data_IF_190039270049
#
_entry.id   IF_190039270049
#
_cell.length_a   1.000
_cell.length_b   1.000
_cell.length_c   1.000
_cell.angle_alpha   90.00
_cell.angle_beta   90.00
_cell.angle_gamma   90.00
#
_symmetry.space_group_name_H-M   'P 1'
#
loop_
_entity.id
_entity.type
_entity.pdbx_description
1 polymer ?
#
# COMPACT_ATOMS: atom_id res chain seq x y z
N UNK A 1 -8.96 1.28 -24.06
CA UNK A 1 -8.81 0.80 -22.86
C UNK A 1 -9.90 1.26 -21.41
N UNK A 2 -10.17 1.17 -20.99
CA UNK A 2 -10.88 1.73 -19.78
C UNK A 2 -9.92 1.74 -18.80
N UNK A 3 -9.19 2.34 -17.76
CA UNK A 3 -8.19 2.30 -16.94
C UNK A 3 -8.61 1.16 -16.06
N UNK A 4 -7.59 0.45 -15.04
CA UNK A 4 -7.81 -0.72 -14.18
C UNK A 4 -8.83 -0.49 -12.98
N UNK A 5 -8.72 1.03 -12.66
CA UNK A 5 -9.53 1.75 -12.03
C UNK A 5 -11.09 1.68 -11.88
N UNK A 6 -11.80 1.75 -13.02
CA UNK A 6 -12.93 2.14 -13.72
C UNK A 6 -13.61 0.95 -13.57
N UNK A 7 -11.90 0.01 -13.52
CA UNK A 7 -13.37 -1.93 -13.77
C UNK A 7 -13.05 -2.21 -12.41
N UNK A 8 -12.46 -1.92 -11.21
CA UNK A 8 -12.25 -2.50 -9.95
C UNK A 8 -13.63 -1.84 -9.14
N UNK A 9 -14.19 -0.40 -10.07
CA UNK A 9 -15.12 0.24 -9.23
C UNK A 9 -14.72 1.60 -8.36
N UNK A 10 -13.69 1.97 -8.88
CA UNK A 10 -13.25 3.45 -8.80
C UNK A 10 -12.35 3.67 -7.54
N UNK A 11 -12.56 4.87 -6.96
CA UNK A 11 -11.34 5.21 -6.11
C UNK A 11 -11.88 4.66 -4.76
N UNK A 12 -13.09 4.58 -4.37
CA UNK A 12 -14.00 3.43 -3.31
C UNK A 12 -13.56 2.32 -2.93
N UNK A 13 -13.13 1.48 -4.52
CA UNK A 13 -12.51 0.01 -4.25
C UNK A 13 -11.16 0.16 -3.80
N UNK A 14 -10.18 1.10 -4.08
CA UNK A 14 -9.23 1.09 -3.60
C UNK A 14 -8.68 1.49 -1.89
N UNK A 15 -9.98 1.97 -1.67
CA UNK A 15 -10.03 2.69 -0.49
C UNK A 15 -10.26 1.09 0.90
N UNK A 16 -11.32 0.90 0.09
CA UNK A 16 -11.51 -0.35 0.88
C UNK A 16 -10.71 -1.41 0.65
N UNK A 17 -9.96 -1.27 -0.58
CA UNK A 17 -8.79 -2.62 -0.70
C UNK A 17 -7.75 -2.41 0.33
N UNK A 18 -7.43 -0.68 0.64
CA UNK A 18 -6.16 -0.59 1.64
C UNK A 18 -6.39 -0.44 2.74
N UNK A 19 -7.79 -0.09 2.74
CA UNK A 19 -8.34 -0.31 4.46
C UNK A 19 -7.89 -1.93 4.76
N UNK A 20 -8.70 -2.39 3.93
CA UNK A 20 -8.78 -3.69 4.02
C UNK A 20 -7.49 -4.56 4.47
N UNK A 21 -6.26 -3.99 3.77
CA UNK A 21 -4.84 -4.17 3.55
C UNK A 21 -3.78 -4.17 5.05
N UNK A 22 -4.33 -2.88 5.34
CA UNK A 22 -4.25 -2.67 6.50
C UNK A 22 -4.70 -3.06 7.90
N UNK A 23 -5.62 -3.23 8.07
CA UNK A 23 -6.27 -4.11 9.07
C UNK A 23 -5.76 -5.52 9.07
N UNK A 24 -5.74 -6.21 8.02
CA UNK A 24 -5.09 -7.70 8.24
C UNK A 24 -3.87 -7.29 8.81
N UNK A 25 -3.17 -6.62 8.49
CA UNK A 25 -1.23 -6.00 8.58
C UNK A 25 -1.56 -5.98 10.54
N UNK A 26 -2.62 -4.99 10.37
CA UNK A 26 -2.78 -5.56 12.42
C UNK A 26 -3.10 -6.22 12.93
N UNK A 27 -3.46 -7.60 12.33
CA UNK A 27 -4.21 -8.62 13.12
C UNK A 27 -3.72 -9.78 12.94
N UNK A 28 -3.09 -9.89 11.36
CA UNK A 28 -2.39 -10.87 11.01
C UNK A 28 -1.00 -11.78 11.84
N UNK A 29 -0.59 -12.42 12.35
CA UNK A 29 0.85 -12.96 12.71
C UNK A 29 1.59 -12.58 11.13
N UNK A 30 1.03 -12.76 10.19
CA UNK A 30 2.27 -12.36 8.90
C UNK A 30 2.31 -10.77 8.76
N UNK A 31 1.34 -10.10 9.60
CA UNK A 31 1.34 -8.55 9.21
C UNK A 31 2.65 -7.60 10.57
N UNK A 32 3.01 -8.74 11.48
CA UNK A 32 3.54 -8.00 12.56
C UNK A 32 4.96 -7.32 12.09
N UNK A 33 5.71 -7.89 11.06
CA UNK A 33 7.44 -7.47 11.14
C UNK A 33 7.01 -5.92 10.91
N UNK A 34 5.99 -6.07 9.48
CA UNK A 34 5.53 -5.03 8.27
C UNK A 34 4.92 -3.56 9.54
N UNK A 35 3.63 -4.21 10.33
CA UNK A 35 3.42 -3.27 11.48
C UNK A 35 4.69 -2.67 11.89
N UNK A 36 5.80 -3.15 12.85
CA UNK A 36 7.04 -2.94 13.80
C UNK A 36 7.42 -1.75 12.79
N UNK A 37 7.59 -2.06 11.03
CA UNK A 37 8.61 -1.37 10.49
C UNK A 37 7.69 0.13 10.03
N UNK A 38 6.65 0.19 10.53
CA UNK A 38 5.70 1.54 10.31
C UNK A 38 5.53 1.90 11.08
N UNK A 39 5.65 1.57 12.87
CA UNK A 39 5.43 2.07 13.57
C UNK A 39 7.32 2.92 14.23
N UNK A 40 8.42 2.11 13.64
CA UNK A 40 9.64 3.07 13.48
C UNK A 40 9.53 4.35 12.71
N UNK A 41 8.61 4.14 11.69
CA UNK A 41 8.72 5.37 10.95
C UNK A 41 7.57 6.15 11.39
N UNK A 42 6.60 6.71 9.97
CA UNK A 42 5.16 7.84 10.31
C UNK A 42 4.10 6.99 10.63
N UNK A 43 3.98 5.85 11.25
CA UNK A 43 2.41 4.54 11.55
C UNK A 43 2.14 4.83 11.01
N UNK A 44 0.55 4.03 10.86
CA UNK A 44 0.03 3.61 10.00
C UNK A 44 -1.22 5.19 9.62
N UNK A 45 -1.38 5.87 10.47
CA UNK A 45 -2.14 6.94 9.86
C UNK A 45 -1.44 7.73 8.90
N UNK A 46 -0.11 7.64 8.25
CA UNK A 46 0.51 7.84 7.80
C UNK A 46 0.76 7.11 6.30
N UNK A 47 0.71 5.87 6.49
CA UNK A 47 1.13 5.12 5.38
C UNK A 47 -0.42 4.68 4.71
N UNK A 48 -1.25 4.46 5.55
CA UNK A 48 -2.85 4.36 4.69
C UNK A 48 -3.03 4.70 3.83
N UNK A 49 -3.42 6.00 3.72
CA UNK A 49 -3.85 7.57 2.63
C UNK A 49 -2.38 7.48 1.64
N UNK A 50 -0.81 7.31 2.11
CA UNK A 50 0.19 7.54 1.02
C UNK A 50 0.06 6.01 0.53
N UNK A 51 -0.76 4.64 0.97
CA UNK A 51 -0.74 3.55 -0.30
C UNK A 51 -1.90 3.32 -1.17
N UNK A 52 -2.91 4.09 -0.71
CA UNK A 52 -4.31 4.19 -1.06
C UNK A 52 -4.25 5.84 -2.44
N UNK A 53 -3.22 6.79 -2.15
CA UNK A 53 -2.53 7.92 -3.38
C UNK A 53 -1.76 7.03 -4.07
N UNK A 54 -1.61 6.46 -4.37
CA UNK A 54 -0.04 5.44 -4.54
C UNK A 54 -1.07 4.52 -5.48
N UNK A 55 -1.56 3.54 -5.42
CA UNK A 55 -2.37 2.78 -6.01
C UNK A 55 -3.76 3.37 -7.04
N UNK A 56 -4.13 4.72 -6.25
CA UNK A 56 -4.96 5.08 -7.06
C UNK A 56 -4.13 5.73 -9.08
N UNK A 57 -3.08 6.04 -8.49
CA UNK A 57 -2.40 6.52 -9.85
C UNK A 57 -1.97 5.31 -10.53
N UNK A 58 -1.37 4.30 -9.64
CA UNK A 58 -1.10 2.98 -10.75
C UNK A 58 -2.50 2.44 -11.47
N UNK A 59 -3.14 2.18 -11.02
CA UNK A 59 -4.34 2.15 -11.57
C UNK A 59 -4.94 2.48 -12.35
N UNK A 60 -4.23 3.89 -13.26
CA UNK A 60 -4.85 4.86 -13.83
C UNK A 60 -5.99 6.24 -13.21
N UNK A 61 -6.07 6.06 -12.09
CA UNK A 61 -6.82 7.24 -11.44
C UNK A 61 -5.84 8.50 -11.29
N UNK A 62 -6.42 9.54 -10.18
CA UNK A 62 -5.61 10.31 -10.28
C UNK A 62 -4.32 10.12 -9.59
N UNK A 63 -3.30 10.80 -10.14
CA UNK A 63 -1.57 10.38 -9.41
C UNK A 63 -1.75 11.41 -8.20
N UNK A 64 -2.18 11.22 -7.23
CA UNK A 64 -1.95 12.11 -6.41
C UNK A 64 -0.32 11.93 -5.73
N UNK A 65 0.11 10.89 -5.74
CA UNK A 65 1.47 10.86 -5.31
C UNK A 65 2.47 11.88 -5.92
N UNK A 66 2.23 11.77 -7.90
CA UNK A 66 3.24 12.80 -8.41
C UNK A 66 2.59 13.89 -8.31
N UNK A 67 1.11 14.50 -8.33
CA UNK A 67 0.93 15.87 -7.57
C UNK A 67 1.58 16.78 -6.33
N UNK A 68 1.86 15.80 -5.64
CA UNK A 68 2.32 16.18 -4.66
C UNK A 68 3.88 15.74 -4.46
N UNK A 69 4.69 15.31 -4.83
CA UNK A 69 6.20 14.97 -4.69
C UNK A 69 6.80 14.53 -6.14
N UNK A 70 5.98 14.86 -7.11
CA UNK A 70 6.65 14.82 -8.81
C UNK A 70 7.07 13.40 -8.83
N UNK A 71 8.66 13.15 -9.91
CA UNK A 71 9.08 11.32 -9.84
C UNK A 71 9.72 10.88 -8.69
N UNK A 72 9.07 9.72 -8.38
CA UNK A 72 9.50 9.01 -7.13
C UNK A 72 10.20 7.86 -7.18
N UNK A 73 10.97 6.77 -7.12
CA UNK A 73 11.13 5.78 -6.75
C UNK A 73 10.89 5.02 -5.92
N UNK A 74 10.39 3.77 -6.06
CA UNK A 74 9.67 3.05 -4.95
C UNK A 74 10.63 2.55 -4.15
N UNK A 75 11.70 1.87 -4.80
CA UNK A 75 12.95 1.74 -4.26
C UNK A 75 13.56 2.41 -3.12
N UNK A 76 13.82 3.83 -3.66
CA UNK A 76 14.10 4.66 -3.03
C UNK A 76 13.84 5.34 -1.73
N UNK A 77 12.12 5.31 -1.76
CA UNK A 77 11.42 6.08 -0.60
C UNK A 77 11.56 4.55 0.47
N UNK A 78 11.83 3.42 0.37
CA UNK A 78 11.72 1.89 0.97
C UNK A 78 13.55 1.85 1.26
N UNK A 79 14.45 2.43 0.62
CA UNK A 79 15.67 2.16 1.14
C UNK A 79 16.56 2.21 2.60
N UNK A 80 16.01 2.93 3.23
CA UNK A 80 16.11 3.27 4.53
C UNK A 80 15.38 1.82 5.49
N UNK A 81 14.93 1.18 4.89
CA UNK A 81 13.48 0.07 5.69
C UNK A 81 14.75 -0.80 5.24
N UNK A 82 15.45 -1.85 6.17
CA UNK A 82 15.51 -3.08 6.17
C UNK A 82 14.61 -4.26 5.78
N UNK A 83 14.20 -4.08 4.24
CA UNK A 83 13.10 -5.58 4.17
C UNK A 83 13.82 -6.51 3.61
N UNK A 84 13.60 -8.16 4.45
CA UNK A 84 14.11 -9.00 3.94
C UNK A 84 13.13 -9.88 2.97
N UNK A 85 13.59 -11.09 2.21
CA UNK A 85 12.36 -12.11 1.63
C UNK A 85 11.32 -12.19 1.90
N UNK A 86 11.53 -12.88 3.61
CA UNK A 86 10.11 -13.16 4.59
C UNK A 86 9.40 -12.02 4.21
N UNK A 87 9.67 -10.67 4.72
CA UNK A 87 8.76 -9.36 4.73
C UNK A 87 7.89 -9.23 3.82
N UNK A 88 8.68 -9.32 2.57
CA UNK A 88 7.94 -9.40 1.01
C UNK A 88 7.07 -9.96 0.68
N UNK A 89 7.52 -11.48 1.32
CA UNK A 89 6.81 -12.52 1.02
C UNK A 89 5.25 -12.40 1.83
N UNK A 90 5.34 -12.03 3.10
CA UNK A 90 4.44 -11.81 4.01
C UNK A 90 3.48 -10.66 3.46
N UNK A 91 4.10 -9.14 3.01
CA UNK A 91 3.25 -7.94 2.76
C UNK A 91 2.42 -8.63 1.15
N UNK A 92 3.25 -10.02 0.37
CA UNK A 92 2.26 -10.23 -0.75
C UNK A 92 1.25 -11.00 -0.34
N UNK A 93 1.24 -12.24 0.52
CA UNK A 93 0.79 -12.85 1.38
C UNK A 93 -1.01 -12.09 2.08
N UNK A 94 -0.44 -11.35 2.51
CA UNK A 94 -1.47 -10.05 3.30
C UNK A 94 -2.45 -9.14 2.22
N UNK A 95 -1.95 -9.01 1.22
CA UNK A 95 -1.94 -8.38 -0.01
C UNK A 95 -3.31 -9.17 -0.87
N UNK A 96 -2.50 -10.13 -1.03
CA UNK A 96 -3.48 -11.64 -1.70
C UNK A 96 -4.81 -12.11 -0.56
N UNK A 97 -4.61 -11.78 0.20
CA UNK A 97 -5.65 -12.26 1.09
C UNK A 97 -6.82 -10.84 0.91
N UNK A 98 -6.03 -9.56 0.68
CA UNK A 98 -7.07 -8.52 0.74
C UNK A 98 -7.63 -8.25 -0.34
N UNK A 99 -7.55 -8.97 -1.56
CA UNK A 99 -8.13 -8.77 -2.95
C UNK A 99 -9.02 -10.07 -2.76
N UNK A 100 -9.33 -10.92 -1.89
CA UNK A 100 -10.02 -11.87 -2.16
C UNK A 100 -11.75 -11.85 -1.29
#
# INVERSE_FOLDING_TARGET
>A
MKPMIDRMGGEDQVHLLVDHFYDLIETLPQGRAIMEMHLKGHGLSHVRPAQFEFLCGFFGGRRYCHERHGHMSLREIHAHVEIRTADAEDWLAVMDRAMT
#
